data_IF_517269431310
#
_entry.id   IF_517269431310
#
_cell.length_a   1.000
_cell.length_b   1.000
_cell.length_c   1.000
_cell.angle_alpha   90.00
_cell.angle_beta   90.00
_cell.angle_gamma   90.00
#
_symmetry.space_group_name_H-M   'P 1'
#
loop_
_entity.id
_entity.type
_entity.pdbx_description
1 polymer ?
#
# COMPACT_ATOMS: atom_id res chain seq x y z
N UNK A 1 3.29 3.94 8.14
CA UNK A 1 2.74 2.79 8.93
C UNK A 1 3.08 2.32 9.90
N UNK A 2 2.25 1.69 10.38
CA UNK A 2 1.65 1.16 11.58
C UNK A 2 1.42 -0.25 11.61
N UNK A 3 0.79 -0.54 13.48
CA UNK A 3 0.41 -1.92 13.60
C UNK A 3 0.62 -3.35 12.84
N UNK A 4 2.07 -3.37 12.15
CA UNK A 4 2.32 -4.82 11.75
C UNK A 4 2.23 -6.07 12.05
N UNK A 5 1.90 -6.56 11.46
CA UNK A 5 1.73 -8.31 11.40
C UNK A 5 2.49 -8.69 10.67
N UNK A 6 3.93 -9.61 10.98
CA UNK A 6 4.81 -10.80 10.45
C UNK A 6 4.61 -11.58 10.67
N UNK A 7 5.26 -12.30 9.66
CA UNK A 7 5.14 -14.12 9.73
C UNK A 7 6.51 -14.01 9.29
N UNK A 8 7.63 -14.77 9.83
CA UNK A 8 9.12 -14.85 9.19
C UNK A 8 9.14 -16.76 9.03
N UNK A 9 9.62 -17.00 7.86
CA UNK A 9 9.97 -18.64 7.65
C UNK A 9 11.48 -18.37 6.92
N UNK A 10 12.54 -19.10 8.15
CA UNK A 10 13.63 -18.75 7.14
C UNK A 10 14.44 -17.35 6.65
N UNK A 11 14.29 -17.46 5.99
CA UNK A 11 14.88 -15.87 4.52
C UNK A 11 13.87 -15.67 4.31
N UNK A 12 12.45 -15.71 4.38
CA UNK A 12 11.41 -15.31 3.85
C UNK A 12 10.36 -14.67 4.62
N UNK A 13 9.48 -13.98 4.45
CA UNK A 13 8.56 -13.27 5.56
C UNK A 13 7.38 -12.23 4.63
N UNK A 14 6.27 -12.56 5.21
CA UNK A 14 5.04 -11.67 4.88
C UNK A 14 4.80 -10.66 6.12
N UNK A 15 4.64 -9.38 5.32
CA UNK A 15 4.19 -8.29 6.45
C UNK A 15 3.20 -7.29 6.12
N UNK A 16 1.99 -7.60 6.76
CA UNK A 16 0.99 -6.78 6.74
C UNK A 16 0.87 -5.24 7.61
N UNK A 17 0.38 -4.42 7.10
CA UNK A 17 0.48 -3.05 8.06
C UNK A 17 -0.78 -2.13 7.65
N UNK A 18 -0.93 -1.19 8.44
CA UNK A 18 -1.69 -0.27 8.09
C UNK A 18 -0.68 1.17 7.39
N UNK A 19 -1.24 1.52 6.12
CA UNK A 19 -0.90 2.51 5.87
C UNK A 19 -1.61 4.20 5.99
N UNK A 20 -1.26 5.41 6.23
CA UNK A 20 -1.93 6.71 5.98
C UNK A 20 -0.59 7.36 5.46
N UNK A 21 -1.47 7.86 4.33
CA UNK A 21 -1.05 8.87 3.32
C UNK A 21 -1.51 10.40 3.34
N UNK A 22 -0.26 11.03 3.44
CA UNK A 22 -0.67 12.97 3.31
C UNK A 22 0.05 13.27 2.29
N UNK A 23 -0.04 13.49 0.96
CA UNK A 23 0.36 14.09 -0.08
C UNK A 23 0.26 15.23 -0.32
N UNK A 24 1.45 15.90 -1.00
CA UNK A 24 1.46 17.61 -1.27
C UNK A 24 1.82 17.74 -2.51
N UNK A 25 1.34 18.03 -3.60
CA UNK A 25 1.79 18.23 -5.42
C UNK A 25 1.66 19.68 -5.34
N UNK A 26 2.71 20.82 -4.76
CA UNK A 26 2.19 22.08 -5.40
C UNK A 26 2.12 22.23 -7.09
N UNK A 27 2.47 21.77 -7.64
CA UNK A 27 2.35 21.35 -9.12
C UNK A 27 1.24 21.09 -10.03
N UNK A 28 0.16 20.20 -8.91
CA UNK A 28 -0.87 20.17 -9.68
C UNK A 28 -2.09 20.70 -9.61
N UNK A 29 -2.77 20.97 -10.68
CA UNK A 29 -3.54 22.02 -10.54
C UNK A 29 -4.96 21.79 -9.78
N UNK A 30 -5.18 22.87 -9.05
CA UNK A 30 -6.39 23.22 -8.04
C UNK A 30 -5.27 22.95 -6.49
N UNK A 31 -6.28 22.04 -5.16
CA UNK A 31 -5.89 22.67 -4.08
C UNK A 31 -4.61 20.96 -4.32
N UNK A 32 -3.42 21.63 -3.13
CA UNK A 32 -2.05 20.68 -3.37
C UNK A 32 -2.24 19.23 -2.66
N UNK A 33 -3.07 19.10 -1.64
CA UNK A 33 -3.51 18.16 -0.84
C UNK A 33 -4.31 16.89 -1.14
N UNK A 34 -3.96 15.99 -1.23
CA UNK A 34 -4.63 14.78 -1.28
C UNK A 34 -3.97 14.02 0.26
N UNK A 35 -5.16 13.21 0.97
CA UNK A 35 -5.10 12.43 2.27
C UNK A 35 -5.94 11.41 1.73
N UNK A 36 -5.12 10.29 2.29
CA UNK A 36 -5.43 8.89 2.21
C UNK A 36 -5.49 7.84 3.63
N UNK A 37 -5.88 6.83 3.21
CA UNK A 37 -5.25 5.46 4.35
C UNK A 37 -5.60 4.34 3.65
N UNK A 38 -5.04 2.74 3.86
CA UNK A 38 -5.23 1.57 4.01
C UNK A 38 -4.55 1.08 4.28
N UNK A 39 -3.33 -0.28 3.42
CA UNK A 39 -2.76 -0.94 3.92
C UNK A 39 -1.65 -1.91 3.21
N UNK A 40 -0.66 -2.23 3.45
CA UNK A 40 0.65 -3.12 2.86
C UNK A 40 0.49 -4.40 3.35
N UNK A 41 0.37 -5.18 2.05
CA UNK A 41 0.77 -6.76 2.24
C UNK A 41 1.93 -7.26 1.21
N UNK A 42 3.04 -7.30 2.72
CA UNK A 42 4.33 -7.58 1.67
C UNK A 42 4.76 -8.71 1.90
N UNK A 43 5.87 -9.50 1.01
CA UNK A 43 6.32 -10.38 0.72
C UNK A 43 8.25 -9.85 0.71
N UNK A 44 8.72 -10.75 1.70
CA UNK A 44 10.13 -10.30 1.88
C UNK A 44 11.10 -11.24 1.81
N UNK A 45 12.42 -11.47 1.42
CA UNK A 45 13.52 -11.44 1.22
C UNK A 45 14.80 -10.99 2.30
N UNK A 46 15.07 -12.17 3.38
CA UNK A 46 16.64 -11.92 3.93
C UNK A 46 17.56 -12.12 3.09
N UNK A 47 18.17 -11.06 2.71
CA UNK A 47 19.80 -11.12 1.82
C UNK A 47 20.44 -11.11 2.94
N UNK A 48 22.19 -10.80 2.62
CA UNK A 48 23.39 -10.77 2.85
C UNK A 48 23.47 -9.02 3.54
N UNK A 49 22.37 -8.08 2.81
CA UNK A 49 22.28 -6.96 3.25
C UNK A 49 21.35 -6.21 3.77
N UNK A 50 20.44 -7.31 4.59
CA UNK A 50 19.14 -7.61 5.50
C UNK A 50 17.87 -7.65 4.28
N UNK A 51 16.63 -8.01 4.81
CA UNK A 51 15.14 -7.95 4.69
C UNK A 51 15.19 -6.67 3.42
N UNK A 52 14.77 -7.22 2.14
CA UNK A 52 14.10 -6.81 0.94
C UNK A 52 12.72 -6.83 0.67
N UNK A 53 12.03 -5.79 0.43
CA UNK A 53 10.31 -6.10 -0.14
C UNK A 53 10.77 -6.72 -1.71
N UNK A 54 10.20 -8.00 -1.95
CA UNK A 54 10.18 -8.76 -3.09
C UNK A 54 8.81 -8.67 -4.04
N UNK A 55 7.69 -8.30 -2.95
CA UNK A 55 6.53 -7.65 -3.83
C UNK A 55 5.19 -7.11 -2.78
N UNK A 56 4.94 -5.96 -2.94
CA UNK A 56 3.75 -4.92 -2.20
C UNK A 56 2.76 -4.95 -2.86
N UNK A 57 1.36 -5.63 -2.03
CA UNK A 57 0.42 -4.22 -2.74
C UNK A 57 0.26 -3.58 -1.75
N UNK A 58 -0.65 -2.31 -2.39
CA UNK A 58 -1.00 -1.38 -1.48
C UNK A 58 -2.62 -1.05 -2.08
N UNK A 59 -3.58 -1.11 -1.23
CA UNK A 59 -4.87 -0.86 -0.94
C UNK A 59 -5.27 0.41 -0.29
N UNK A 60 -6.42 1.08 -0.98
CA UNK A 60 -6.67 2.33 -0.16
C UNK A 60 -8.40 1.73 0.48
N UNK A 61 -8.33 2.42 1.47
CA UNK A 61 -9.45 1.91 2.66
C UNK A 61 -10.67 2.86 2.57
N UNK A 62 -9.76 4.50 2.41
CA UNK A 62 -10.56 5.67 2.10
C UNK A 62 -9.56 6.52 1.67
N UNK A 63 -9.87 7.72 1.23
CA UNK A 63 -9.25 9.08 0.82
C UNK A 63 -10.29 10.10 0.37
N UNK A 64 -9.63 11.44 0.68
CA UNK A 64 -10.14 12.96 0.29
C UNK A 64 -8.98 13.74 -0.76
N UNK A 65 -9.50 14.91 -0.62
CA UNK A 65 -8.88 15.87 -2.03
C UNK A 65 -8.73 15.78 -3.31
N UNK A 66 -7.31 16.23 -3.80
CA UNK A 66 -7.53 16.25 -5.07
C UNK A 66 -6.75 15.18 -6.03
N UNK A 67 -7.05 14.66 -6.49
CA UNK A 67 -6.76 13.25 -7.49
C UNK A 67 -5.55 13.49 -8.31
N UNK A 68 -5.41 14.54 -8.65
CA UNK A 68 -4.07 15.14 -9.59
C UNK A 68 -3.06 15.29 -9.08
N UNK A 69 -3.06 15.49 -7.82
CA UNK A 69 -2.27 15.10 -6.48
C UNK A 69 -0.78 13.35 -7.12
N UNK A 70 -1.82 12.45 -7.63
CA UNK A 70 -1.12 11.38 -7.89
C UNK A 70 -0.58 11.11 -8.63
N UNK A 71 -1.17 12.24 -9.91
CA UNK A 71 -0.76 11.87 -11.41
C UNK A 71 0.69 12.31 -11.55
N UNK A 72 1.73 11.32 -11.09
CA UNK A 72 3.19 12.77 -11.24
C UNK A 72 3.73 12.01 -12.45
N UNK A 73 3.47 11.38 -13.31
CA UNK A 73 4.14 10.73 -14.79
C UNK A 73 2.69 11.06 -15.97
N UNK A 74 3.15 11.57 -16.95
CA UNK A 74 2.04 12.23 -17.88
C UNK A 74 1.71 10.99 -18.43
N UNK A 75 -0.26 11.12 -18.54
CA UNK A 75 -0.59 9.92 -19.08
C UNK A 75 -1.29 8.64 -18.18
N UNK A 76 -0.80 8.36 -16.96
CA UNK A 76 -0.82 7.54 -15.51
C UNK A 76 -2.06 8.38 -15.22
N UNK A 77 -2.89 7.25 -15.35
CA UNK A 77 -4.27 7.87 -14.27
C UNK A 77 -3.89 6.56 -13.37
N UNK A 78 -4.25 6.88 -11.75
CA UNK A 78 -4.57 6.11 -10.59
C UNK A 78 -6.08 6.05 -10.51
N UNK A 79 -5.90 4.35 -10.17
CA UNK A 79 -7.21 4.02 -10.03
C UNK A 79 -7.36 4.27 -8.68
N UNK A 80 -8.23 5.30 -7.82
CA UNK A 80 -8.31 5.42 -6.61
C UNK A 80 -9.30 4.67 -6.36
N UNK A 81 -10.25 3.35 -6.85
CA UNK A 81 -10.62 2.48 -5.95
C UNK A 81 -10.57 2.33 -4.57
N UNK A 82 -11.71 2.65 -3.66
CA UNK A 82 -11.68 1.91 -2.49
C UNK A 82 -11.54 0.44 -2.56
N UNK A 83 -11.03 -0.24 -1.54
CA UNK A 83 -11.00 -1.56 -1.03
C UNK A 83 -11.23 -2.54 0.46
N UNK A 84 -12.06 -3.40 0.54
CA UNK A 84 -12.44 -3.89 1.36
C UNK A 84 -11.84 -5.21 1.74
N UNK A 85 -11.45 -4.96 3.07
CA UNK A 85 -10.03 -5.98 3.40
C UNK A 85 -10.62 -7.41 3.92
N UNK A 86 -11.81 -7.57 4.15
CA UNK A 86 -12.52 -8.68 4.20
C UNK A 86 -12.66 -9.49 2.76
N UNK A 87 -12.56 -8.25 1.85
CA UNK A 87 -13.61 -9.10 0.42
C UNK A 87 -11.85 -9.94 -0.41
N UNK A 88 -10.98 -8.88 0.21
CA UNK A 88 -9.50 -9.46 -0.43
C UNK A 88 -9.34 -10.53 0.40
N UNK A 89 -9.53 -10.95 1.64
CA UNK A 89 -9.36 -11.92 2.40
C UNK A 89 -9.88 -13.27 1.87
N UNK A 90 -10.94 -13.25 1.75
CA UNK A 90 -12.27 -13.84 0.94
C UNK A 90 -11.76 -14.39 -0.18
N UNK A 91 -11.16 -13.88 -0.82
CA UNK A 91 -10.45 -14.11 -2.13
C UNK A 91 -9.50 -14.51 -2.00
N UNK A 92 -8.98 -14.75 -0.94
CA UNK A 92 -7.39 -15.24 -1.18
C UNK A 92 -6.24 -14.25 -1.34
N UNK A 93 -6.19 -12.75 -1.42
CA UNK A 93 -5.88 -11.94 -2.12
C UNK A 93 -4.38 -11.05 -1.13
N UNK A 94 -4.84 -11.78 0.06
CA UNK A 94 -4.01 -11.05 1.44
C UNK A 94 -3.16 -12.17 1.69
N UNK A 95 -1.37 -11.60 1.41
CA UNK A 95 -0.49 -12.65 1.43
C UNK A 95 -0.49 -13.09 2.81
N UNK A 96 -0.26 -12.83 3.98
CA UNK A 96 -0.02 -13.33 5.18
C UNK A 96 -1.27 -13.82 5.91
N UNK A 97 -2.07 -14.09 4.94
CA UNK A 97 -3.09 -15.11 5.85
C UNK A 97 -3.14 -16.17 4.91
N UNK A 98 -2.37 -16.48 4.16
CA UNK A 98 -2.07 -17.31 3.21
C UNK A 98 -0.39 -17.94 3.78
N UNK A 99 0.35 -17.14 4.82
CA UNK A 99 1.44 -17.50 4.91
C UNK A 99 1.78 -18.64 5.94
#
# INVERSE_FOLDING_TARGET
MSTHVVQVDGDRAHSFCNGGWRLVRKAADGNPLWDGSGWYDDALVCTGGGWRITHRVCRITWWTGNPFVNETIPGTKFDLTTTVLRREADAGRVGILSA
#
